data_IF_023651781423
#
_entry.id   IF_023651781423
#
_cell.length_a   1.000
_cell.length_b   1.000
_cell.length_c   1.000
_cell.angle_alpha   90.00
_cell.angle_beta   90.00
_cell.angle_gamma   90.00
#
_symmetry.space_group_name_H-M   'P 1'
#
loop_
_entity.id
_entity.type
_entity.pdbx_description
1 polymer ?
#
# COMPACT_ATOMS: atom_id res chain seq x y z
N UNK A 1 -33.95 -10.07 16.40
CA UNK A 1 -33.75 -8.96 15.87
C UNK A 1 -32.16 -9.05 15.68
N UNK A 2 -31.34 -9.30 14.70
CA UNK A 2 -30.49 -9.66 14.52
C UNK A 2 -30.47 -9.40 13.40
N UNK A 3 -30.26 -8.62 12.83
CA UNK A 3 -29.67 -8.18 11.33
C UNK A 3 -28.60 -8.55 11.06
N UNK A 4 -27.99 -9.63 10.76
CA UNK A 4 -26.17 -10.21 10.38
C UNK A 4 -25.61 -9.31 9.35
N UNK A 5 -25.40 -8.42 9.98
CA UNK A 5 -24.59 -7.28 9.03
C UNK A 5 -23.44 -8.09 8.33
N UNK A 6 -23.44 -8.05 6.93
CA UNK A 6 -22.19 -9.09 6.47
C UNK A 6 -21.37 -7.85 5.77
N UNK A 7 -20.05 -8.05 6.52
CA UNK A 7 -19.12 -7.39 6.24
C UNK A 7 -18.30 -7.50 5.12
N UNK A 8 -18.78 -6.59 4.07
CA UNK A 8 -18.00 -6.80 2.79
C UNK A 8 -17.13 -6.04 2.68
N UNK A 9 -16.05 -7.01 3.47
CA UNK A 9 -13.89 -6.80 2.98
C UNK A 9 -13.49 -6.53 1.62
N UNK A 10 -13.85 -5.61 1.19
CA UNK A 10 -12.82 -5.23 -0.17
C UNK A 10 -11.56 -5.66 -0.44
N UNK A 11 -11.31 -5.92 -1.56
CA UNK A 11 -9.90 -6.43 -2.13
C UNK A 11 -9.39 -4.96 -2.14
N UNK A 12 -8.24 -4.94 -0.84
CA UNK A 12 -6.85 -3.98 -1.18
C UNK A 12 -6.06 -4.43 -1.95
N UNK A 13 -6.39 -3.36 -3.13
CA UNK A 13 -5.26 -3.63 -4.25
C UNK A 13 -3.98 -2.89 -3.52
N UNK A 14 -2.99 -3.66 -3.66
CA UNK A 14 -2.05 -2.85 -2.69
C UNK A 14 -1.04 -1.81 -4.28
N UNK A 15 -1.25 -0.80 -4.27
CA UNK A 15 -0.57 -0.28 -5.38
C UNK A 15 1.02 0.35 -5.22
N UNK A 16 1.59 -0.15 -5.91
CA UNK A 16 3.41 0.42 -6.08
C UNK A 16 3.20 2.10 -5.79
N UNK A 17 3.82 1.98 -4.49
CA UNK A 17 4.00 3.34 -3.70
C UNK A 17 5.11 3.71 -4.37
N UNK A 18 5.02 4.24 -5.52
CA UNK A 18 6.06 5.51 -6.60
C UNK A 18 7.72 4.99 -6.66
N UNK A 19 7.98 3.18 -6.34
CA UNK A 19 8.80 2.26 -6.42
C UNK A 19 9.49 2.27 -7.86
N UNK A 20 10.71 2.26 -7.95
CA UNK A 20 11.36 2.13 -9.33
C UNK A 20 11.05 0.30 -9.99
N UNK A 21 11.34 0.23 -11.36
CA UNK A 21 11.29 -1.14 -11.36
C UNK A 21 12.56 -2.33 -10.55
N UNK A 22 13.09 -1.74 -9.93
CA UNK A 22 14.06 -2.58 -8.82
C UNK A 22 12.94 -2.53 -7.30
N UNK A 23 12.00 -1.87 -7.37
CA UNK A 23 11.23 -2.17 -6.14
C UNK A 23 12.22 -0.63 -4.63
N UNK A 24 12.30 -0.32 -5.36
CA UNK A 24 13.36 1.41 -4.60
C UNK A 24 12.83 2.31 -4.52
N UNK A 25 12.42 3.20 -3.59
CA UNK A 25 12.17 4.28 -3.64
C UNK A 25 13.23 5.73 -2.51
N UNK A 26 13.09 6.58 -3.39
CA UNK A 26 14.01 7.57 -2.34
C UNK A 26 13.65 8.47 -1.58
N UNK A 27 13.37 8.64 -0.63
CA UNK A 27 13.00 9.49 0.33
C UNK A 27 13.12 11.33 -0.52
N UNK A 28 12.09 11.95 -0.57
CA UNK A 28 12.16 13.14 -0.73
C UNK A 28 13.00 14.17 0.48
N UNK A 29 12.24 13.78 1.76
CA UNK A 29 12.86 14.94 2.63
C UNK A 29 14.08 14.68 3.38
N UNK A 30 14.41 13.27 3.01
CA UNK A 30 15.70 12.43 3.51
C UNK A 30 16.49 12.46 2.99
N UNK A 31 16.43 12.16 1.47
CA UNK A 31 17.90 11.89 0.75
C UNK A 31 17.99 10.33 0.60
N UNK A 32 17.18 9.68 1.71
CA UNK A 32 17.47 8.09 1.98
C UNK A 32 16.53 7.23 1.14
N UNK A 33 17.81 6.37 0.38
CA UNK A 33 17.53 5.15 -0.58
C UNK A 33 16.92 4.12 -0.21
N UNK A 34 15.99 4.02 -0.11
CA UNK A 34 14.81 2.77 0.33
C UNK A 34 14.53 1.85 -0.70
N UNK A 35 14.76 0.80 -0.55
CA UNK A 35 14.56 -0.50 -1.04
C UNK A 35 13.34 -1.49 -0.82
N UNK A 36 12.13 -1.85 -1.29
CA UNK A 36 11.30 -2.63 -0.61
C UNK A 36 11.84 -3.87 -1.13
#
# INVERSE_FOLDING_TARGET
MITAALLITGAAYAHSGGTDRQGCHTDHRTGTRHCH
#
